data_IF_322173148158
#
_entry.id   IF_322173148158
#
_cell.length_a   1.000
_cell.length_b   1.000
_cell.length_c   1.000
_cell.angle_alpha   90.00
_cell.angle_beta   90.00
_cell.angle_gamma   90.00
#
_symmetry.space_group_name_H-M   'P 1'
#
loop_
_entity.id
_entity.type
_entity.pdbx_description
1 polymer ?
#
# COMPACT_ATOMS: atom_id res chain seq x y z
N UNK A 1 -53.06 29.48 13.04
CA UNK A 1 -52.90 28.28 12.70
C UNK A 1 -52.43 27.77 11.30
N UNK A 2 -51.72 27.96 11.04
CA UNK A 2 -50.96 27.67 9.73
C UNK A 2 -50.17 26.59 9.59
N UNK A 3 -50.52 25.41 8.96
CA UNK A 3 -50.25 24.33 8.19
C UNK A 3 -48.76 24.10 7.70
N UNK A 4 -47.61 23.19 7.95
CA UNK A 4 -46.40 23.68 7.38
C UNK A 4 -46.82 22.55 6.65
N UNK A 5 -46.00 23.06 5.42
CA UNK A 5 -45.83 22.04 4.16
C UNK A 5 -44.90 21.11 4.36
N UNK A 6 -45.65 20.12 3.62
CA UNK A 6 -44.26 18.58 3.64
C UNK A 6 -43.21 18.93 3.30
N UNK A 7 -42.55 18.35 4.26
CA UNK A 7 -41.13 18.04 3.43
C UNK A 7 -40.51 17.19 2.60
N UNK A 8 -40.34 17.80 1.10
CA UNK A 8 -40.11 16.80 0.10
C UNK A 8 -38.48 16.74 -0.31
N UNK A 9 -38.16 16.40 0.96
CA UNK A 9 -36.52 15.65 1.02
C UNK A 9 -36.38 14.22 0.82
N UNK A 10 -36.42 13.90 -0.78
CA UNK A 10 -36.24 12.25 -0.95
C UNK A 10 -35.91 11.25 0.00
N UNK A 11 -36.75 10.56 0.88
CA UNK A 11 -36.13 9.34 1.55
C UNK A 11 -35.04 8.96 0.94
N UNK A 12 -34.05 8.82 1.52
CA UNK A 12 -32.30 7.89 1.00
C UNK A 12 -32.46 6.44 1.50
N UNK A 13 -32.74 5.84 0.27
CA UNK A 13 -33.48 4.70 0.13
C UNK A 13 -32.12 3.95 0.74
N UNK A 14 -31.96 3.46 2.02
CA UNK A 14 -31.07 2.96 2.72
C UNK A 14 -30.58 1.63 2.12
N UNK A 15 -29.62 1.77 1.24
CA UNK A 15 -29.45 -0.11 0.85
C UNK A 15 -28.96 0.93 -0.81
N UNK A 16 -28.72 1.95 -1.35
CA UNK A 16 -27.83 2.34 -2.77
C UNK A 16 -26.35 2.48 -1.78
N UNK A 17 -25.16 1.72 -2.16
CA UNK A 17 -23.98 1.73 -2.40
C UNK A 17 -23.71 3.57 -2.93
N UNK A 18 -23.12 4.15 -2.26
CA UNK A 18 -22.76 5.36 -2.45
C UNK A 18 -21.44 5.24 -3.79
N UNK A 19 -21.71 5.55 -5.14
CA UNK A 19 -21.09 5.48 -5.74
C UNK A 19 -19.76 6.06 -5.71
N UNK A 20 -19.53 7.31 -4.93
CA UNK A 20 -18.41 7.60 -4.43
C UNK A 20 -17.88 6.90 -3.76
N UNK A 21 -18.34 6.37 -3.08
CA UNK A 21 -17.41 5.00 -1.95
C UNK A 21 -17.16 4.14 -3.24
N UNK A 22 -18.24 3.57 -3.79
CA UNK A 22 -17.47 2.40 -4.89
C UNK A 22 -16.10 2.89 -5.92
N UNK A 23 -16.35 3.64 -6.42
CA UNK A 23 -14.92 4.08 -7.19
C UNK A 23 -14.04 4.49 -6.03
N UNK A 24 -14.17 5.03 -5.10
CA UNK A 24 -13.09 5.23 -3.64
C UNK A 24 -12.41 3.73 -3.56
N UNK A 25 -13.39 2.57 -3.29
CA UNK A 25 -12.84 1.60 -2.99
C UNK A 25 -11.67 0.84 -4.35
N UNK A 26 -12.25 1.04 -5.96
CA UNK A 26 -12.07 0.78 -7.34
C UNK A 26 -10.47 1.25 -6.96
N UNK A 27 -10.10 2.69 -6.31
CA UNK A 27 -9.07 3.54 -6.92
C UNK A 27 -8.07 3.00 -5.55
N UNK A 28 -9.24 2.77 -4.39
CA UNK A 28 -7.84 2.34 -3.28
C UNK A 28 -7.17 0.85 -3.55
N UNK A 29 -7.91 -0.63 -4.43
CA UNK A 29 -7.31 -1.58 -4.53
C UNK A 29 -6.29 -1.74 -5.90
N UNK A 30 -5.98 -0.55 -6.67
CA UNK A 30 -5.54 0.14 -7.25
C UNK A 30 -3.94 0.53 -6.85
N UNK A 31 -4.33 0.92 -6.02
CA UNK A 31 -3.08 2.00 -4.95
C UNK A 31 -2.13 0.91 -3.95
N UNK A 32 -2.72 -0.17 -3.36
CA UNK A 32 -2.75 -1.08 -2.72
C UNK A 32 -1.67 -2.23 -3.40
N UNK A 33 -2.22 -2.77 -5.13
CA UNK A 33 -2.05 -3.58 -5.53
C UNK A 33 -0.20 -3.13 -6.56
N UNK A 34 -0.28 -1.65 -6.69
CA UNK A 34 1.13 -0.66 -7.14
C UNK A 34 1.76 -0.99 -5.77
N UNK A 35 1.46 -0.57 -4.60
CA UNK A 35 2.38 -0.88 -3.59
C UNK A 35 2.94 -2.26 -3.18
N UNK A 36 1.83 -3.11 -3.48
CA UNK A 36 2.38 -4.62 -3.44
C UNK A 36 3.80 -5.19 -4.38
N UNK A 37 3.57 -4.23 -5.48
CA UNK A 37 4.28 -5.08 -6.68
C UNK A 37 5.39 -4.21 -6.15
N UNK A 38 5.56 -3.20 -6.06
CA UNK A 38 6.95 -2.38 -5.38
C UNK A 38 7.57 -2.89 -4.24
N UNK A 39 7.17 -3.11 -3.14
CA UNK A 39 7.53 -4.01 -2.63
C UNK A 39 8.34 -5.26 -2.39
N UNK A 40 7.65 -6.16 -3.83
CA UNK A 40 8.11 -6.87 -4.22
C UNK A 40 9.32 -6.79 -4.74
N UNK A 41 9.08 -5.92 -5.65
CA UNK A 41 10.49 -5.53 -6.19
C UNK A 41 11.62 -4.91 -5.32
N UNK A 42 11.16 -4.79 -4.36
CA UNK A 42 12.58 -3.72 -3.64
C UNK A 42 13.16 -4.60 -2.83
N UNK A 43 12.31 -6.18 -2.15
CA UNK A 43 12.64 -7.77 -2.19
C UNK A 43 13.71 -8.21 -2.54
N UNK A 44 12.61 -8.09 -4.39
CA UNK A 44 13.75 -9.14 -5.21
C UNK A 44 15.47 -8.22 -5.27
N UNK A 45 15.48 -6.83 -5.30
CA UNK A 45 16.41 -6.36 -5.62
C UNK A 45 17.57 -6.15 -3.93
N UNK A 46 16.96 -6.89 -2.89
CA UNK A 46 17.97 -6.99 -1.05
C UNK A 46 18.18 -8.07 -1.91
N UNK A 47 17.41 -9.37 -2.24
CA UNK A 47 17.67 -10.71 -2.07
C UNK A 47 19.01 -10.80 -3.31
N UNK A 48 18.94 -10.27 -4.40
CA UNK A 48 20.03 -10.15 -5.31
C UNK A 48 21.39 -9.76 -4.61
N UNK A 49 21.05 -8.62 -4.11
CA UNK A 49 22.25 -8.24 -3.37
C UNK A 49 22.80 -9.01 -2.56
N UNK A 50 22.09 -9.65 -1.92
CA UNK A 50 22.50 -10.33 -0.79
C UNK A 50 23.05 -11.30 -1.04
N UNK A 51 22.78 -12.20 -2.32
CA UNK A 51 23.35 -13.63 -2.88
C UNK A 51 24.09 -13.02 -3.63
N UNK A 52 24.44 -11.76 -3.83
CA UNK A 52 25.93 -11.44 -4.37
C UNK A 52 27.15 -11.13 -3.43
N UNK A 53 26.63 -11.14 -2.18
CA UNK A 53 27.71 -10.45 -0.98
C UNK A 53 28.60 -11.79 -0.49
N UNK A 54 27.80 -13.26 -0.72
CA UNK A 54 28.80 -14.12 -0.54
C UNK A 54 29.80 -14.77 -1.43
N UNK A 55 29.81 -14.38 -2.47
CA UNK A 55 30.79 -13.96 -3.70
C UNK A 55 31.62 -13.52 -3.43
N UNK A 56 31.64 -12.35 -2.32
CA UNK A 56 32.89 -10.96 -2.80
C UNK A 56 33.72 -11.16 -1.50
N UNK A 57 34.53 -11.11 -1.42
CA UNK A 57 35.97 -10.85 -0.73
C UNK A 57 36.21 -9.81 -0.40
N UNK A 58 36.07 -8.90 -1.50
CA UNK A 58 36.79 -7.62 -1.46
C UNK A 58 35.85 -6.42 -0.37
N UNK A 59 36.50 -6.03 0.75
CA UNK A 59 35.69 -5.37 1.56
C UNK A 59 34.98 -4.46 1.02
N UNK A 60 35.25 -3.46 0.13
CA UNK A 60 34.60 -2.24 -0.46
C UNK A 60 33.46 -2.34 -1.14
N UNK A 61 33.75 -3.57 -1.95
CA UNK A 61 32.73 -3.90 -2.89
C UNK A 61 31.54 -4.80 -1.95
N UNK A 62 32.06 -5.37 -0.72
CA UNK A 62 30.94 -5.79 0.20
C UNK A 62 30.19 -5.25 0.65
N UNK A 63 31.18 -3.67 1.56
CA UNK A 63 30.31 -2.77 2.06
C UNK A 63 29.01 -2.01 1.53
N UNK A 64 29.40 -2.08 -0.36
CA UNK A 64 28.23 -1.48 -1.43
C UNK A 64 27.63 -2.41 -1.20
N UNK A 65 27.50 -3.62 -1.62
CA UNK A 65 26.62 -4.77 -1.54
C UNK A 65 25.25 -4.91 -0.50
N UNK A 66 26.05 -4.33 1.05
CA UNK A 66 25.76 -4.71 1.82
C UNK A 66 24.93 -3.11 2.17
N UNK A 67 25.13 -2.39 1.74
CA UNK A 67 24.26 -0.83 1.79
C UNK A 67 23.16 -0.79 0.70
N UNK A 68 23.34 -1.42 -0.68
CA UNK A 68 22.21 -1.58 -1.09
C UNK A 68 21.64 -2.82 -0.63
N UNK A 69 21.41 -4.29 -0.26
CA UNK A 69 20.93 -5.07 0.21
C UNK A 69 19.93 -4.11 1.45
N UNK A 70 20.47 -3.15 2.69
CA UNK A 70 19.96 -2.89 4.01
C UNK A 70 18.69 -1.61 2.89
N UNK A 71 19.51 -0.54 2.13
CA UNK A 71 18.57 0.46 1.44
C UNK A 71 17.23 -0.15 0.73
N UNK A 72 17.57 -1.20 0.18
CA UNK A 72 16.43 -1.94 -0.72
C UNK A 72 15.27 -2.99 0.33
N UNK A 73 15.87 -3.61 1.41
CA UNK A 73 15.05 -3.94 2.47
C UNK A 73 14.24 -3.32 3.08
N UNK A 74 14.68 -2.13 3.55
CA UNK A 74 14.32 -1.42 4.62
C UNK A 74 13.23 -0.40 3.71
N UNK A 75 13.16 -0.49 2.33
CA UNK A 75 11.93 0.54 1.64
C UNK A 75 11.09 -0.84 1.04
N UNK A 76 11.48 -2.02 1.30
CA UNK A 76 10.35 -2.63 1.13
C UNK A 76 9.62 -3.02 2.50
N UNK A 77 10.30 -3.17 3.20
CA UNK A 77 9.70 -2.96 4.66
C UNK A 77 8.98 -1.66 4.80
N UNK A 78 9.08 -0.53 4.80
CA UNK A 78 8.22 0.14 4.61
C UNK A 78 7.09 0.27 3.78
N UNK A 79 6.99 -0.57 2.87
CA UNK A 79 6.15 -0.25 1.76
C UNK A 79 5.00 -1.52 2.22
N UNK A 80 5.59 -2.65 2.83
CA UNK A 80 5.04 -3.73 3.13
C UNK A 80 3.95 -3.11 4.68
N UNK A 81 4.72 -2.61 5.88
CA UNK A 81 3.83 -2.08 6.92
C UNK A 81 2.85 -1.00 6.62
N UNK A 82 2.60 -0.24 5.24
CA UNK A 82 1.80 0.73 4.78
C UNK A 82 0.84 -0.11 4.42
N UNK A 83 0.87 -1.16 3.92
CA UNK A 83 -0.77 -2.52 3.61
C UNK A 83 -0.75 -3.07 4.73
N UNK A 84 -0.15 -3.57 5.40
CA UNK A 84 -0.39 -3.60 6.56
C UNK A 84 -1.70 -2.71 7.78
N UNK A 85 -0.74 -1.49 8.00
CA UNK A 85 -1.67 -0.50 9.09
C UNK A 85 -2.97 -0.25 8.21
N UNK A 86 -3.33 -0.56 6.91
CA UNK A 86 -4.10 -0.27 6.00
C UNK A 86 -5.08 -1.63 6.35
N UNK A 87 -4.56 -2.70 6.57
CA UNK A 87 -5.39 -3.67 6.60
C UNK A 87 -6.16 -3.77 8.00
N UNK A 88 -5.48 -3.18 9.06
CA UNK A 88 -6.03 -2.53 10.14
C UNK A 88 -6.74 -1.50 10.29
N UNK A 89 -7.04 -0.99 9.14
CA UNK A 89 -8.27 0.26 9.58
C UNK A 89 -9.52 -0.23 8.79
N UNK A 90 -9.32 -1.62 8.12
CA UNK A 90 -10.41 -2.24 6.66
C UNK A 90 -11.14 -2.70 7.55
N UNK A 91 -10.73 -3.88 8.57
CA UNK A 91 -11.23 -4.80 9.84
C UNK A 91 -12.62 -3.69 10.84
#
# INVERSE_FOLDING_TARGET
>A
MTKNPKSTLPKLVRGETDPARDEGEKVNAKIEAAFEKLARKMRDRADRAKGKLDGVTKADKRAVLLRRFELYADAATYLEERLLHREEQSE
#
